data_IF_096838573427
#
_entry.id   IF_096838573427
#
_cell.length_a   1.000
_cell.length_b   1.000
_cell.length_c   1.000
_cell.angle_alpha   90.00
_cell.angle_beta   90.00
_cell.angle_gamma   90.00
#
_symmetry.space_group_name_H-M   'P 1'
#
loop_
_entity.id
_entity.type
_entity.pdbx_description
1 polymer ?
#
# COMPACT_ATOMS: atom_id res chain seq x y z
N UNK A 1 5.71 8.25 11.63
CA UNK A 1 6.34 6.97 11.14
C UNK A 1 8.21 6.09 10.80
N UNK A 2 8.30 5.38 10.79
CA UNK A 2 9.62 5.09 10.99
C UNK A 2 10.67 5.63 10.15
N UNK A 3 11.75 5.93 10.42
CA UNK A 3 12.69 6.64 9.82
C UNK A 3 13.10 6.08 8.05
N UNK A 4 13.08 4.80 8.52
CA UNK A 4 13.35 3.78 7.22
C UNK A 4 12.17 4.37 5.97
N UNK A 5 10.66 4.03 6.60
CA UNK A 5 9.66 4.37 5.73
C UNK A 5 9.63 5.77 5.18
N UNK A 6 10.17 6.73 6.03
CA UNK A 6 10.30 7.74 5.15
C UNK A 6 11.30 7.93 4.21
N UNK A 7 11.93 7.46 4.12
CA UNK A 7 13.71 7.41 3.59
C UNK A 7 12.80 6.90 2.20
N UNK A 8 12.16 5.81 2.32
CA UNK A 8 11.41 4.65 1.31
C UNK A 8 10.57 5.54 0.51
N UNK A 9 9.73 5.94 1.24
CA UNK A 9 8.58 7.10 0.33
C UNK A 9 9.26 8.19 -0.25
N UNK A 10 9.98 8.68 -0.02
CA UNK A 10 10.70 9.72 -0.23
C UNK A 10 11.95 9.47 -1.51
N UNK A 11 12.40 8.30 -1.90
CA UNK A 11 12.85 7.64 -3.07
C UNK A 11 11.84 7.66 -4.85
N UNK A 12 10.81 6.88 -3.34
CA UNK A 12 9.76 6.51 -4.83
C UNK A 12 8.52 8.11 -5.08
N UNK A 13 8.78 8.40 -4.19
CA UNK A 13 7.66 10.00 -4.92
C UNK A 13 9.01 10.52 -6.15
N UNK A 14 10.22 10.29 -6.37
CA UNK A 14 10.62 11.05 -7.26
C UNK A 14 11.01 9.73 -7.87
N UNK A 15 10.93 8.38 -7.85
CA UNK A 15 10.97 7.11 -8.55
C UNK A 15 10.21 7.31 -9.91
N UNK A 16 8.76 6.85 -8.76
CA UNK A 16 7.45 6.81 -9.46
C UNK A 16 6.71 7.79 -10.33
N UNK A 17 7.22 8.92 -10.43
CA UNK A 17 6.27 9.82 -11.39
C UNK A 17 7.39 9.47 -12.47
N UNK A 18 9.12 9.38 -12.49
CA UNK A 18 9.51 8.70 -13.78
C UNK A 18 8.75 7.71 -14.30
N UNK A 19 9.11 6.69 -13.65
CA UNK A 19 8.82 5.77 -14.33
C UNK A 19 7.30 6.07 -14.81
N UNK A 20 6.41 6.46 -14.42
CA UNK A 20 5.01 6.95 -14.65
C UNK A 20 4.69 7.76 -16.03
N UNK A 21 5.79 8.51 -16.30
CA UNK A 21 6.34 9.32 -17.49
C UNK A 21 6.92 8.06 -18.57
N UNK A 22 7.52 7.34 -18.12
CA UNK A 22 8.39 6.19 -19.07
C UNK A 22 6.85 5.34 -19.54
N UNK A 23 5.76 5.02 -18.40
CA UNK A 23 4.72 3.92 -18.99
C UNK A 23 3.75 5.24 -20.20
N UNK A 24 3.82 6.25 -19.51
CA UNK A 24 2.74 7.19 -20.41
C UNK A 24 3.02 7.16 -22.19
N UNK A 25 4.25 7.57 -21.92
CA UNK A 25 5.71 7.30 -23.14
C UNK A 25 5.79 6.41 -24.01
N UNK A 26 5.96 5.13 -23.31
CA UNK A 26 5.58 3.55 -23.92
C UNK A 26 4.31 3.58 -24.35
N UNK A 27 3.32 3.85 -23.88
CA UNK A 27 1.68 3.61 -24.41
C UNK A 27 1.38 4.57 -25.40
N UNK A 28 1.81 5.93 -25.61
CA UNK A 28 1.75 6.69 -26.78
C UNK A 28 2.83 6.45 -27.91
N UNK A 29 3.74 5.22 -27.67
CA UNK A 29 4.25 4.67 -29.09
C UNK A 29 5.53 5.95 -29.16
N UNK A 30 5.66 6.94 -28.00
CA UNK A 30 6.95 8.13 -28.24
C UNK A 30 8.20 7.36 -28.19
N UNK A 31 8.27 5.99 -27.39
CA UNK A 31 9.43 5.32 -26.93
C UNK A 31 9.49 3.92 -27.15
N UNK A 32 10.29 3.11 -27.09
CA UNK A 32 10.40 1.92 -27.23
C UNK A 32 10.00 1.46 -25.83
N UNK A 33 9.26 -0.29 -25.41
CA UNK A 33 8.84 -0.32 -24.43
C UNK A 33 9.44 -1.56 -23.86
N UNK A 34 10.38 -1.70 -24.26
CA UNK A 34 11.95 -2.52 -24.02
C UNK A 34 12.63 -2.09 -22.63
N UNK A 35 13.34 -0.87 -22.96
CA UNK A 35 13.50 -0.14 -21.79
C UNK A 35 12.96 0.14 -20.94
N UNK A 36 11.64 0.37 -21.10
CA UNK A 36 10.85 0.97 -20.02
C UNK A 36 10.50 -0.49 -19.02
N UNK A 37 10.29 -1.57 -19.96
CA UNK A 37 10.40 -3.00 -19.35
C UNK A 37 11.65 -3.00 -18.39
N UNK A 38 12.75 -2.68 -18.99
CA UNK A 38 13.96 -3.21 -18.13
C UNK A 38 14.03 -2.09 -16.89
N UNK A 39 13.90 -1.00 -17.39
CA UNK A 39 13.76 -0.03 -16.07
C UNK A 39 13.04 -0.01 -15.35
N UNK A 40 11.75 -0.77 -15.27
CA UNK A 40 10.50 -0.93 -14.02
C UNK A 40 11.13 -2.60 -13.46
N UNK A 41 11.75 -3.54 -14.34
CA UNK A 41 11.98 -4.92 -13.33
C UNK A 41 12.77 -4.62 -12.73
N UNK A 42 13.77 -3.43 -13.20
CA UNK A 42 15.16 -3.14 -12.23
C UNK A 42 14.89 -2.69 -11.07
N UNK A 43 13.81 -1.37 -11.15
CA UNK A 43 12.89 -0.77 -9.95
C UNK A 43 12.53 -1.79 -8.82
N UNK A 44 11.32 -2.56 -9.32
CA UNK A 44 10.87 -2.90 -8.82
C UNK A 44 11.68 -4.95 -7.93
N UNK A 45 13.28 -5.08 -8.62
CA UNK A 45 13.48 -6.25 -7.98
C UNK A 45 14.69 -5.74 -6.90
N UNK A 46 15.04 -4.24 -7.13
CA UNK A 46 15.49 -3.16 -6.30
C UNK A 46 14.88 -3.42 -5.05
N UNK A 47 13.47 -2.78 -5.12
CA UNK A 47 12.47 -2.46 -3.88
C UNK A 47 12.23 -3.75 -3.56
N UNK A 48 11.98 -4.80 -3.75
CA UNK A 48 11.77 -5.93 -3.16
C UNK A 48 13.24 -6.64 -2.57
N UNK A 49 14.35 -6.13 -2.83
CA UNK A 49 15.68 -6.17 -1.99
C UNK A 49 15.46 -5.60 -1.12
N UNK A 50 15.70 -4.06 -1.02
CA UNK A 50 15.27 -3.00 -0.17
C UNK A 50 14.17 -3.27 1.72
N UNK A 51 12.50 -3.90 0.84
CA UNK A 51 11.95 -4.08 1.72
C UNK A 51 12.07 -5.24 2.54
N UNK A 52 12.81 -6.53 1.83
CA UNK A 52 13.61 -7.55 2.50
C UNK A 52 14.44 -7.03 3.27
N UNK A 53 15.36 -6.33 3.05
CA UNK A 53 16.41 -6.14 3.93
C UNK A 53 16.40 -5.33 5.38
N UNK A 54 15.30 -4.23 4.79
CA UNK A 54 14.68 -3.35 5.69
C UNK A 54 13.22 -3.55 5.90
N UNK A 55 12.13 -4.76 6.59
CA UNK A 55 10.67 -4.71 6.39
C UNK A 55 10.34 -3.38 7.02
N UNK A 56 10.98 -2.46 7.99
CA UNK A 56 10.47 -1.42 8.28
C UNK A 56 10.07 -0.42 7.50
N UNK A 57 10.83 -0.32 6.19
CA UNK A 57 10.50 0.65 5.23
C UNK A 57 9.31 0.70 4.54
N UNK A 58 8.52 -0.17 4.75
CA UNK A 58 6.86 -0.17 4.64
C UNK A 58 6.07 -0.07 5.95
N UNK A 59 4.67 0.90 6.10
CA UNK A 59 3.84 1.20 6.67
C UNK A 59 3.09 -0.12 7.40
N UNK A 60 2.88 -1.63 6.82
CA UNK A 60 2.26 -2.29 7.34
C UNK A 60 2.54 -3.54 6.29
N UNK A 61 2.52 -4.61 6.22
CA UNK A 61 2.68 -6.07 5.77
C UNK A 61 3.29 -6.23 4.77
N UNK A 62 4.51 -6.07 5.42
CA UNK A 62 5.85 -6.39 4.39
C UNK A 62 5.51 -7.57 3.48
N UNK A 63 5.24 -8.52 4.13
CA UNK A 63 5.72 -10.37 3.36
C UNK A 63 4.26 -10.11 2.28
N UNK A 64 3.06 -9.00 2.23
CA UNK A 64 2.07 -8.86 1.24
C UNK A 64 3.22 -8.45 0.27
N UNK A 65 3.49 -6.52 0.61
CA UNK A 65 3.99 -6.26 -0.83
C UNK A 65 5.17 -7.35 -1.39
N UNK A 66 6.11 -7.99 -0.47
CA UNK A 66 6.73 -8.70 -1.27
C UNK A 66 6.94 -9.75 -2.37
N UNK A 67 5.59 -10.50 -1.86
CA UNK A 67 4.47 -10.97 -2.73
C UNK A 67 4.52 -10.80 -3.89
N UNK A 68 3.67 -9.30 -3.90
CA UNK A 68 3.43 -8.42 -4.72
C UNK A 68 3.96 -8.31 -5.69
N UNK A 69 5.25 -8.01 -5.58
CA UNK A 69 7.02 -8.18 -6.35
C UNK A 69 7.26 -8.85 -6.71
N UNK A 70 7.23 -10.18 -6.11
CA UNK A 70 7.58 -11.50 -6.98
C UNK A 70 6.56 -11.71 -7.74
N UNK A 71 5.53 -11.61 -8.06
CA UNK A 71 4.19 -11.72 -8.94
C UNK A 71 4.33 -10.56 -9.91
N UNK A 72 4.76 -9.43 -9.96
CA UNK A 72 5.19 -8.36 -10.65
C UNK A 72 5.85 -8.72 -11.70
N UNK A 73 7.39 -9.28 -11.30
CA UNK A 73 8.15 -10.17 -11.76
C UNK A 73 7.93 -11.42 -12.54
N UNK A 74 7.09 -12.21 -12.15
CA UNK A 74 6.44 -13.09 -13.04
C UNK A 74 6.11 -12.42 -14.40
N UNK A 75 5.53 -11.38 -14.10
CA UNK A 75 4.54 -10.80 -14.96
C UNK A 75 5.77 -10.02 -15.91
N UNK A 76 6.64 -8.88 -15.38
CA UNK A 76 7.53 -8.52 -16.20
C UNK A 76 8.29 -9.73 -16.92
N UNK A 77 8.83 -10.88 -16.57
CA UNK A 77 9.40 -11.37 -17.60
C UNK A 77 9.04 -12.18 -18.48
N UNK A 78 7.61 -11.47 -19.25
CA UNK A 78 6.94 -11.90 -20.24
C UNK A 78 7.84 -10.89 -20.99
N UNK A 79 7.24 -9.54 -21.55
CA UNK A 79 7.97 -8.85 -22.04
C UNK A 79 9.13 -8.51 -22.44
N UNK A 80 10.15 -8.87 -21.29
CA UNK A 80 11.13 -9.37 -21.38
C UNK A 80 11.87 -10.56 -22.53
N UNK A 81 11.42 -11.18 -22.75
CA UNK A 81 11.04 -12.91 -23.08
C UNK A 81 10.36 -12.36 -24.68
N UNK A 82 9.22 -11.34 -24.35
CA UNK A 82 8.60 -11.54 -26.03
C UNK A 82 8.04 -9.85 -26.03
N UNK A 83 9.52 -8.74 -26.55
CA UNK A 83 9.12 -7.09 -26.88
C UNK A 83 8.21 -6.70 -27.24
N UNK A 84 7.45 -7.37 -28.05
CA UNK A 84 6.35 -6.73 -28.33
C UNK A 84 5.08 -6.79 -27.50
N UNK A 85 5.17 -7.56 -26.55
CA UNK A 85 4.18 -7.22 -25.07
C UNK A 85 4.42 -6.59 -24.13
N UNK A 86 5.78 -5.19 -24.96
CA UNK A 86 6.15 -4.72 -23.70
C UNK A 86 5.01 -3.36 -23.07
N UNK A 87 4.12 -3.21 -24.08
CA UNK A 87 2.95 -2.32 -24.33
C UNK A 87 2.02 -2.84 -22.57
N UNK A 88 2.37 -4.35 -22.14
CA UNK A 88 1.24 -4.97 -21.21
C UNK A 88 2.55 -4.12 -19.97
N UNK A 89 3.48 -3.93 -20.10
CA UNK A 89 4.43 -3.36 -19.10
C UNK A 89 3.88 -2.29 -18.80
N UNK A 90 3.34 -1.32 -19.71
CA UNK A 90 3.40 -0.20 -19.51
C UNK A 90 1.78 0.15 -18.79
N UNK A 91 0.61 -0.71 -19.45
CA UNK A 91 -0.33 -0.46 -19.01
C UNK A 91 -0.98 -1.08 -17.47
N UNK A 92 0.03 -2.09 -17.32
CA UNK A 92 0.46 -2.63 -15.96
C UNK A 92 0.73 -1.39 -14.78
N UNK A 93 2.15 -0.91 -14.98
CA UNK A 93 2.50 0.24 -14.54
C UNK A 93 2.42 1.34 -14.45
N UNK A 94 1.34 1.87 -15.34
CA UNK A 94 0.22 2.84 -14.42
C UNK A 94 -0.34 2.68 -13.34
N UNK A 95 -0.74 1.68 -12.72
CA UNK A 95 -0.83 1.56 -11.03
C UNK A 95 0.30 2.23 -10.22
N UNK A 96 1.64 2.43 -10.76
CA UNK A 96 2.55 3.09 -9.71
C UNK A 96 1.92 4.61 -9.35
N UNK A 97 1.32 5.13 -10.66
CA UNK A 97 1.18 6.51 -10.09
C UNK A 97 -0.02 6.75 -9.32
N UNK A 98 -0.87 5.89 -9.43
CA UNK A 98 -1.90 5.44 -7.99
C UNK A 98 -0.71 5.60 -6.85
N UNK A 99 0.15 4.62 -6.91
CA UNK A 99 1.04 4.44 -5.95
C UNK A 99 1.64 5.30 -5.27
N UNK A 100 2.38 6.74 -6.28
CA UNK A 100 2.67 7.92 -5.80
C UNK A 100 1.43 8.45 -5.15
N UNK A 101 0.39 8.70 -5.99
CA UNK A 101 -0.16 9.72 -5.07
C UNK A 101 -1.04 8.77 -3.61
N UNK A 102 -0.76 7.55 -3.34
CA UNK A 102 -0.96 6.92 -1.80
C UNK A 102 0.68 7.32 -1.22
N UNK A 103 1.49 7.27 -1.44
CA UNK A 103 2.67 7.84 -1.20
C UNK A 103 2.62 9.63 -0.50
N UNK A 104 2.52 10.27 -1.60
CA UNK A 104 2.24 11.71 -1.57
C UNK A 104 1.39 12.08 -0.50
N UNK A 105 -0.13 11.52 -0.10
CA UNK A 105 -0.81 11.58 0.71
C UNK A 105 -0.64 11.36 2.19
N UNK A 106 1.04 10.45 2.42
CA UNK A 106 1.42 10.34 3.84
C UNK A 106 2.54 11.38 4.14
N UNK A 107 3.09 11.73 2.88
CA UNK A 107 4.42 12.98 3.07
C UNK A 107 3.62 14.32 3.30
N UNK A 108 2.80 14.53 2.81
CA UNK A 108 2.21 16.37 2.57
C UNK A 108 0.64 16.19 2.99
N UNK A 109 0.72 16.57 4.38
CA UNK A 109 -0.04 16.34 5.19
C UNK A 109 -0.75 17.60 5.23
N UNK A 110 -0.63 18.96 4.50
CA UNK A 110 -1.33 20.03 4.55
C UNK A 110 -2.69 19.85 2.96
N UNK A 111 -1.84 18.89 2.15
CA UNK A 111 -2.40 18.41 0.95
C UNK A 111 -2.84 17.34 0.82
N UNK A 112 -3.24 16.30 1.84
CA UNK A 112 -3.84 15.50 2.08
C UNK A 112 -4.74 15.17 1.05
N UNK A 113 -5.89 15.78 1.48
CA UNK A 113 -7.62 15.79 0.70
C UNK A 113 -7.17 15.94 -0.63
N UNK A 114 -6.37 16.53 -1.85
CA UNK A 114 -6.29 16.93 -2.92
C UNK A 114 -5.74 15.29 -3.06
N UNK A 115 -4.48 14.81 -2.36
CA UNK A 115 -3.92 14.22 -2.85
C UNK A 115 -4.33 12.18 -2.41
N UNK A 116 -5.79 12.82 -1.80
CA UNK A 116 -6.78 11.58 -1.07
C UNK A 116 -7.70 11.69 -2.41
N UNK A 117 -7.86 12.38 -2.87
CA UNK A 117 -8.91 12.70 -4.19
C UNK A 117 -8.57 11.69 -5.24
N UNK A 118 -7.28 12.37 -5.70
CA UNK A 118 -6.78 12.00 -6.58
C UNK A 118 -5.99 10.37 -6.83
N UNK A 119 -5.91 9.87 -5.31
CA UNK A 119 -5.18 8.69 -4.96
C UNK A 119 -6.78 7.46 -5.44
N UNK A 120 -7.54 8.40 -5.30
CA UNK A 120 -9.13 7.73 -5.09
C UNK A 120 -9.94 7.51 -6.71
N UNK A 121 -9.65 8.85 -7.58
CA UNK A 121 -9.95 8.92 -9.22
C UNK A 121 -9.01 8.29 -9.87
N UNK A 122 -8.21 7.90 -9.47
CA UNK A 122 -7.01 6.94 -9.85
C UNK A 122 -7.24 5.33 -9.72
N UNK A 123 -7.28 4.74 -8.47
CA UNK A 123 -7.23 3.92 -8.14
C UNK A 123 -8.76 2.36 -8.97
N UNK A 124 -9.93 3.76 -8.50
CA UNK A 124 -10.89 2.87 -9.69
C UNK A 124 -10.74 2.08 -10.76
N UNK A 125 -10.19 3.03 -11.90
CA UNK A 125 -9.16 2.76 -13.40
C UNK A 125 -8.66 2.17 -13.49
N UNK A 126 -7.57 2.35 -12.63
CA UNK A 126 -6.39 1.71 -12.94
C UNK A 126 -6.05 0.56 -12.28
N UNK A 127 -6.51 -0.04 -11.31
CA UNK A 127 -6.61 -0.98 -10.11
C UNK A 127 -7.75 -1.84 -10.28
N UNK A 128 -8.98 -1.91 -10.05
CA UNK A 128 -10.37 -2.44 -9.99
C UNK A 128 -10.76 -2.74 -11.60
N UNK A 129 -10.73 -1.63 -12.72
CA UNK A 129 -10.98 -1.77 -14.01
C UNK A 129 -10.18 -2.97 -14.83
N UNK A 130 -8.95 -1.87 -14.59
CA UNK A 130 -7.89 -2.14 -15.61
C UNK A 130 -7.18 -3.44 -15.45
N UNK A 131 -7.07 -3.95 -14.33
CA UNK A 131 -6.25 -5.50 -14.16
C UNK A 131 -7.23 -6.68 -14.56
N UNK A 132 -8.36 -6.81 -14.04
CA UNK A 132 -9.52 -7.96 -14.86
C UNK A 132 -9.37 -7.50 -16.32
N UNK A 133 -9.34 -6.64 -16.78
CA UNK A 133 -9.76 -6.01 -18.48
C UNK A 133 -8.27 -6.74 -18.99
N UNK A 134 -6.94 -6.27 -18.15
CA UNK A 134 -5.35 -6.91 -18.20
C UNK A 134 -5.66 -8.69 -18.44
N UNK A 135 -6.65 -9.37 -17.78
CA UNK A 135 -6.34 -10.55 -17.49
C UNK A 135 -7.30 -11.33 -18.58
N UNK A 136 -8.41 -10.74 -19.18
CA UNK A 136 -9.28 -10.85 -20.57
C UNK A 136 -8.05 -10.93 -21.53
N UNK A 137 -7.26 -10.06 -21.62
CA UNK A 137 -6.59 -9.56 -22.53
C UNK A 137 -5.14 -10.58 -22.85
N UNK A 138 -4.67 -11.08 -21.76
CA UNK A 138 -3.30 -12.02 -21.70
C UNK A 138 -4.25 -13.34 -21.62
N UNK A 139 -5.05 -13.64 -21.31
CA UNK A 139 -5.59 -14.64 -21.61
C UNK A 139 -5.76 -14.87 -23.34
N UNK A 140 -6.40 -14.25 -23.92
CA UNK A 140 -6.30 -14.09 -25.58
C UNK A 140 -5.34 -14.16 -26.11
N UNK A 141 -4.41 -13.48 -25.67
CA UNK A 141 -3.45 -13.17 -26.62
C UNK A 141 -1.96 -14.31 -25.97
N UNK A 142 -2.16 -15.12 -25.02
CA UNK A 142 -1.27 -15.70 -24.69
C UNK A 142 -1.80 -17.69 -24.87
N UNK A 143 -3.01 -17.21 -25.14
CA UNK A 143 -3.58 -18.63 -25.62
C UNK A 143 -3.67 -18.90 -27.35
N UNK A 144 -2.79 -17.92 -28.28
CA UNK A 144 -1.88 -18.29 -29.65
C UNK A 144 -0.90 -19.08 -29.67
N UNK A 145 -1.34 -19.82 -30.65
CA UNK A 145 -0.22 -21.17 -30.32
C UNK A 145 1.30 -21.12 -30.45
N UNK A 146 1.95 -19.53 -30.71
CA UNK A 146 3.29 -19.18 -30.49
C UNK A 146 3.53 -19.29 -29.19
N UNK A 147 2.70 -19.19 -28.23
CA UNK A 147 2.88 -19.22 -26.80
C UNK A 147 2.71 -20.62 -25.76
N UNK A 148 3.68 -21.09 -25.32
CA UNK A 148 3.85 -21.81 -24.31
C UNK A 148 2.61 -21.94 -22.97
N UNK A 149 1.49 -22.78 -22.95
CA UNK A 149 0.78 -23.45 -21.78
C UNK A 149 1.58 -22.64 -20.56
N UNK A 150 2.84 -22.88 -20.03
CA UNK A 150 3.40 -22.86 -19.01
C UNK A 150 3.36 -20.56 -19.15
N UNK A 151 3.71 -19.90 -19.84
CA UNK A 151 3.47 -18.81 -20.63
C UNK A 151 2.30 -18.59 -19.60
N UNK A 152 0.84 -19.14 -20.27
CA UNK A 152 -0.44 -18.82 -20.57
C UNK A 152 -0.61 -18.98 -18.52
N UNK A 153 -0.47 -19.27 -17.92
CA UNK A 153 -0.55 -20.24 -17.01
C UNK A 153 -0.04 -19.54 -15.42
N UNK A 154 1.30 -18.78 -15.85
CA UNK A 154 2.01 -17.71 -15.35
C UNK A 154 1.59 -16.20 -15.37
N UNK A 155 0.90 -15.48 -16.48
CA UNK A 155 0.86 -14.81 -16.70
C UNK A 155 -0.38 -14.37 -16.00
N UNK A 156 -1.64 -15.13 -16.45
CA UNK A 156 -2.77 -15.34 -16.17
C UNK A 156 -2.93 -15.35 -14.34
N UNK A 157 -1.91 -16.58 -14.10
CA UNK A 157 -2.22 -16.82 -12.83
C UNK A 157 -1.81 -15.31 -11.83
N UNK A 158 -0.61 -15.02 -12.34
CA UNK A 158 -0.25 -13.93 -11.36
C UNK A 158 -0.86 -12.74 -11.96
N UNK A 159 -1.60 -12.45 -12.55
CA UNK A 159 -2.96 -10.99 -12.64
C UNK A 159 -3.95 -11.54 -11.70
N UNK A 160 -4.45 -12.99 -11.75
CA UNK A 160 -5.08 -13.17 -10.67
C UNK A 160 -4.86 -12.54 -9.51
N UNK A 161 -3.84 -12.97 -9.26
CA UNK A 161 -3.35 -12.80 -7.53
C UNK A 161 -3.10 -11.10 -7.84
N UNK A 162 -3.09 -10.68 -8.67
CA UNK A 162 -2.92 -8.63 -8.11
C UNK A 162 -4.08 -8.07 -7.95
N UNK A 163 -5.25 -8.73 -9.25
CA UNK A 163 -6.47 -8.38 -8.78
C UNK A 163 -7.08 -8.92 -7.52
N UNK A 164 -6.52 -9.59 -6.54
CA UNK A 164 -6.73 -10.12 -5.28
C UNK A 164 -6.24 -9.24 -4.39
N UNK A 165 -4.93 -9.08 -4.80
CA UNK A 165 -3.94 -7.42 -4.15
C UNK A 165 -4.86 -6.14 -4.05
N UNK A 166 -5.59 -6.06 -5.23
CA UNK A 166 -5.98 -4.94 -5.53
C UNK A 166 -7.37 -4.79 -4.43
N UNK A 167 -8.10 -5.68 -4.31
CA UNK A 167 -9.55 -6.36 -3.39
C UNK A 167 -8.86 -6.23 -2.13
N UNK A 168 -8.00 -6.83 -1.50
CA UNK A 168 -7.52 -6.47 -0.60
C UNK A 168 -6.60 -5.18 0.00
N UNK A 169 -6.14 -4.53 -0.83
CA UNK A 169 -5.95 -3.11 -0.87
C UNK A 169 -6.92 -2.22 -0.84
N UNK A 170 -8.26 -2.09 -1.52
CA UNK A 170 -9.74 -1.61 -1.32
C UNK A 170 -10.24 -1.80 0.15
N UNK A 171 -10.37 -3.27 0.18
CA UNK A 171 -10.81 -3.72 1.68
C UNK A 171 -10.19 -2.99 3.03
N UNK A 172 -8.85 -2.78 3.13
CA UNK A 172 -7.73 -2.39 4.27
C UNK A 172 -8.24 -0.77 4.25
N UNK A 173 -8.67 -0.10 2.99
CA UNK A 173 -9.15 1.05 3.03
C UNK A 173 -9.95 1.85 3.34
N UNK A 174 -11.31 0.42 3.11
CA UNK A 174 -12.60 1.09 3.50
C UNK A 174 -13.17 0.65 4.90
N UNK A 175 -12.42 -0.13 5.41
CA UNK A 175 -12.39 -0.69 6.90
C UNK A 175 -12.00 0.11 7.52
N UNK A 176 -10.27 0.73 7.08
CA UNK A 176 -9.81 1.82 8.26
C UNK A 176 -10.45 3.38 8.11
N UNK A 177 -11.57 3.33 6.97
CA UNK A 177 -12.26 4.78 7.26
C UNK A 177 -13.29 4.03 7.99
N UNK A 178 -14.02 3.31 7.97
CA UNK A 178 -15.50 3.08 9.13
C UNK A 178 -15.06 2.90 10.43
N UNK A 179 -13.25 2.43 10.58
CA UNK A 179 -13.68 2.71 12.13
C UNK A 179 -12.76 4.05 12.53
N UNK A 180 -12.91 5.11 11.85
CA UNK A 180 -12.07 6.45 12.46
C UNK A 180 -13.96 6.84 13.26
N UNK A 181 -15.70 6.92 12.86
CA UNK A 181 -16.54 7.38 13.96
C UNK A 181 -16.25 7.12 15.38
N UNK A 182 -15.66 6.31 15.44
CA UNK A 182 -15.87 5.87 17.25
C UNK A 182 -14.86 6.14 18.39
N UNK A 183 -14.31 6.57 17.53
CA UNK A 183 -13.07 7.71 18.15
C UNK A 183 -12.87 9.35 17.88
N UNK A 184 -14.03 9.27 17.56
CA UNK A 184 -14.42 11.15 17.18
C UNK A 184 -15.37 11.49 18.54
N UNK A 185 -15.65 10.85 19.07
CA UNK A 185 -16.69 11.20 20.62
C UNK A 185 -15.95 12.02 21.07
N UNK A 186 -15.67 13.50 20.57
CA UNK A 186 -15.78 15.02 21.72
C UNK A 186 -16.64 14.42 22.36
N UNK A 187 -16.15 14.25 23.67
CA UNK A 187 -17.14 14.58 24.84
C UNK A 187 -17.60 16.45 24.95
N UNK A 188 -19.18 16.73 24.79
CA UNK A 188 -19.05 18.01 24.56
C UNK A 188 -18.10 18.44 25.96
N UNK A 189 -17.79 19.56 25.75
CA UNK A 189 -17.10 21.06 26.61
C UNK A 189 -18.52 20.62 27.68
N UNK A 190 -18.01 20.63 28.98
CA UNK A 190 -19.39 21.08 29.92
C UNK A 190 -19.13 22.37 29.86
N UNK A 191 -20.67 23.10 29.21
CA UNK A 191 -20.45 24.39 29.68
C UNK A 191 -20.25 24.52 31.51
N UNK A 192 -20.01 25.51 31.98
CA UNK A 192 -19.89 25.76 32.93
C UNK A 192 -18.42 25.45 33.84
N UNK A 193 -17.17 26.46 33.69
CA UNK A 193 -16.41 26.70 34.54
C UNK A 193 -15.76 28.25 34.25
N UNK A 194 -16.07 29.43 34.23
CA UNK A 194 -15.94 30.94 34.28
C UNK A 194 -15.95 31.09 35.78
N UNK A 195 -15.13 31.76 36.14
CA UNK A 195 -15.08 32.42 37.38
C UNK A 195 -14.88 31.75 38.23
N UNK A 196 -13.61 32.01 39.49
CA UNK A 196 -13.47 32.56 40.82
C UNK A 196 -11.48 32.94 41.05
N UNK A 197 -11.38 33.80 40.74
CA UNK A 197 -10.24 34.87 41.75
C UNK A 197 -8.76 33.60 42.18
N UNK A 198 -7.90 34.54 42.31
CA UNK A 198 -6.56 34.82 43.52
C UNK A 198 -7.05 33.81 44.95
N UNK A 199 -5.78 32.77 44.81
CA UNK A 199 -5.55 32.65 46.25
C UNK A 199 -4.21 32.14 46.29
N UNK A 200 -3.34 33.04 47.30
CA UNK A 200 -2.16 32.55 47.41
C UNK A 200 -2.21 31.22 48.89
N UNK A 201 -1.50 30.15 48.99
CA UNK A 201 -1.74 29.18 49.88
C UNK A 201 -1.25 27.90 49.55
N UNK A 202 0.26 27.64 50.33
CA UNK A 202 0.89 26.45 50.44
C UNK A 202 -0.07 25.41 50.72
N UNK A 203 0.61 24.05 50.37
CA UNK A 203 -0.43 22.74 50.27
C UNK A 203 -0.03 21.56 49.75
N UNK A 204 1.12 20.30 49.64
CA UNK A 204 1.36 19.03 49.88
C UNK A 204 -0.30 19.14 49.86
N UNK A 205 -0.63 17.78 48.80
CA UNK A 205 -1.21 16.36 48.15
C UNK A 205 -1.77 15.92 47.11
N UNK A 206 -0.60 14.87 46.78
CA UNK A 206 -0.98 13.87 46.12
C UNK A 206 -1.28 13.28 44.59
N UNK A 207 -0.73 13.27 43.53
CA UNK A 207 -1.08 12.97 42.36
C UNK A 207 -2.02 11.21 42.55
N UNK A 208 -2.98 11.60 41.53
CA UNK A 208 -3.69 10.42 41.14
C UNK A 208 -3.12 9.31 40.54
N UNK A 209 -3.41 8.54 40.56
CA UNK A 209 -2.61 6.73 40.46
C UNK A 209 -2.75 6.72 38.93
N UNK A 210 -1.87 6.52 37.95
CA UNK A 210 -1.74 6.39 36.84
C UNK A 210 -3.12 5.02 36.54
N UNK A 211 -4.15 5.67 35.69
CA UNK A 211 -5.03 4.36 34.63
C UNK A 211 -4.29 3.91 33.80
N UNK A 212 -4.17 2.48 34.05
CA UNK A 212 -3.48 1.66 33.11
C UNK A 212 -3.78 2.21 31.62
N UNK A 213 -3.10 2.43 30.84
CA UNK A 213 -2.87 2.14 29.50
C UNK A 213 -3.33 1.20 28.52
N UNK A 214 -4.67 1.55 27.49
CA UNK A 214 -5.20 0.29 26.93
C UNK A 214 -4.09 -0.97 26.22
N UNK A 215 -2.85 -0.78 26.04
CA UNK A 215 -1.84 -1.67 25.85
C UNK A 215 -1.54 -2.39 26.94
N UNK A 216 -1.37 -2.01 28.63
CA UNK A 216 -2.03 -2.58 29.35
C UNK A 216 -2.77 -3.44 29.50
N UNK A 217 -3.86 -3.76 29.34
CA UNK A 217 -4.77 -3.91 29.29
C UNK A 217 -4.93 -5.57 28.55
N UNK A 218 -4.32 -5.26 27.13
CA UNK A 218 -4.57 -6.21 26.10
C UNK A 218 -3.14 -7.32 26.34
N UNK A 219 -2.32 -6.58 26.98
CA UNK A 219 -0.82 -7.83 26.95
C UNK A 219 -1.66 -8.74 28.24
N UNK A 220 -2.63 -8.16 29.45
CA UNK A 220 -3.15 -8.86 30.20
C UNK A 220 -3.90 -10.05 29.32
N UNK A 221 -5.18 -9.75 28.84
CA UNK A 221 -5.98 -10.27 28.00
C UNK A 221 -4.98 -12.04 27.57
N UNK A 222 -4.31 -11.60 27.04
CA UNK A 222 -3.37 -12.37 25.94
C UNK A 222 -2.77 -13.31 26.57
N UNK A 223 -1.98 -13.21 28.24
CA UNK A 223 -1.65 -13.88 29.14
C UNK A 223 -2.80 -14.95 29.81
N UNK A 224 -3.85 -14.12 30.11
CA UNK A 224 -4.72 -14.68 30.64
C UNK A 224 -5.42 -15.84 29.61
N UNK A 225 -5.37 -15.61 28.63
CA UNK A 225 -5.84 -16.94 27.52
C UNK A 225 -5.29 -17.91 27.31
N UNK A 226 -3.89 -17.71 27.52
CA UNK A 226 -2.43 -18.84 27.28
C UNK A 226 -2.40 -19.33 28.75
N UNK A 227 -2.70 -18.91 30.02
CA UNK A 227 -2.93 -20.18 30.75
C UNK A 227 -4.14 -20.87 30.96
N UNK A 228 -5.41 -20.73 30.36
CA UNK A 228 -6.50 -21.22 30.17
C UNK A 228 -6.30 -22.41 28.96
N UNK A 229 -5.63 -22.05 28.67
CA UNK A 229 -5.70 -23.61 27.51
C UNK A 229 -4.30 -24.13 28.23
N UNK A 230 -3.57 -23.57 28.74
CA UNK A 230 -2.90 -25.34 29.52
C UNK A 230 -3.39 -26.04 30.83
N UNK A 231 -4.39 -25.61 30.88
CA UNK A 231 -5.37 -26.14 32.14
C UNK A 231 -5.91 -27.26 31.69
N UNK A 232 -6.45 -27.36 30.36
CA UNK A 232 -7.31 -28.05 29.54
C UNK A 232 -6.48 -29.30 28.72
N UNK A 233 -5.16 -29.46 28.83
CA UNK A 233 -3.98 -30.16 29.01
C UNK A 233 -3.46 -30.95 29.74
#
# INVERSE_FOLDING_TARGET
MKPACHLHDRVNLVLLPILGSLFVLGLLDYIDTKPVTVAFTAYVLLDLAWVSAIPDAVPSLPSVIQLHHVVALVLLAHPLLYPHLGKYTCWDGLCELNTFFLIARRQWKSQRTLFSAIYWATFFPMRIFLYPYMLVYFYRELSQPQYSRLSLVLCCGAQVVLILFNVVLLWLSVSNWWQRPARGGRRPAAPGAATATLSVGDGQSRAPKNAPTARKRISRAITSARDSMRVLR
#
